data_IF_688269626689
#
_entry.id   IF_688269626689
#
_cell.length_a   1.000
_cell.length_b   1.000
_cell.length_c   1.000
_cell.angle_alpha   90.00
_cell.angle_beta   90.00
_cell.angle_gamma   90.00
#
_symmetry.space_group_name_H-M   'P 1'
#
loop_
_entity.id
_entity.type
_entity.pdbx_description
1 polymer ?
#
# COMPACT_ATOMS: atom_id res chain seq x y z
N UNK A 1 -63.41 30.19 -2.70
CA UNK A 1 -62.28 30.60 -2.25
C UNK A 1 -61.81 28.39 -2.02
N UNK A 2 -61.36 28.48 -3.49
CA UNK A 2 -60.63 27.15 -3.84
C UNK A 2 -58.74 27.37 -3.84
N UNK A 3 -58.03 27.17 -3.21
CA UNK A 3 -56.91 27.20 -2.50
C UNK A 3 -56.23 26.40 -4.21
N UNK A 4 -55.84 26.86 -5.05
CA UNK A 4 -54.70 26.65 -5.78
C UNK A 4 -53.32 25.66 -5.16
N UNK A 5 -53.37 24.70 -5.08
CA UNK A 5 -52.72 23.67 -4.76
C UNK A 5 -50.96 23.60 -5.56
N UNK A 6 -50.04 24.54 -5.03
CA UNK A 6 -49.12 24.54 -6.09
C UNK A 6 -48.18 23.09 -6.14
N UNK A 7 -48.09 22.45 -7.44
CA UNK A 7 -47.53 21.18 -7.79
C UNK A 7 -46.11 21.29 -7.56
N UNK A 8 -44.89 20.61 -6.58
CA UNK A 8 -43.67 20.46 -6.61
C UNK A 8 -42.75 20.46 -7.62
N UNK A 9 -42.37 21.03 -8.41
CA UNK A 9 -41.27 20.71 -9.22
C UNK A 9 -39.95 20.00 -9.10
N UNK A 10 -40.26 18.28 -9.29
CA UNK A 10 -39.83 17.67 -9.78
C UNK A 10 -37.74 17.85 -9.66
N UNK A 11 -37.00 17.32 -9.23
CA UNK A 11 -35.48 17.15 -9.29
C UNK A 11 -35.37 17.56 -10.66
N UNK A 12 -34.69 18.62 -11.15
CA UNK A 12 -34.06 18.33 -12.20
C UNK A 12 -33.34 17.26 -12.90
N UNK A 13 -33.18 17.03 -14.60
CA UNK A 13 -32.27 15.68 -14.28
C UNK A 13 -30.53 16.66 -14.38
N UNK A 14 -29.53 15.70 -13.88
CA UNK A 14 -28.95 15.88 -13.78
C UNK A 14 -27.73 16.03 -15.39
N UNK A 15 -27.43 17.00 -15.95
CA UNK A 15 -26.66 16.96 -17.62
C UNK A 15 -25.38 15.70 -17.01
N UNK A 16 -25.44 14.65 -17.86
CA UNK A 16 -24.64 13.68 -18.50
C UNK A 16 -23.38 14.70 -18.45
N UNK A 17 -21.98 14.45 -17.93
CA UNK A 17 -20.82 14.93 -18.48
C UNK A 17 -20.15 14.92 -19.22
N UNK A 18 -19.83 15.29 -20.28
CA UNK A 18 -19.14 15.06 -21.99
C UNK A 18 -18.18 14.12 -21.57
N UNK A 19 -17.40 13.14 -22.84
CA UNK A 19 -17.23 11.91 -22.48
C UNK A 19 -16.00 12.42 -22.66
N UNK A 20 -14.68 12.17 -21.95
CA UNK A 20 -13.50 12.04 -21.90
C UNK A 20 -13.06 12.47 -23.35
N UNK A 21 -11.93 13.57 -23.48
CA UNK A 21 -11.07 13.97 -24.80
C UNK A 21 -10.07 12.30 -25.53
N UNK A 22 -10.11 12.04 -26.23
CA UNK A 22 -9.08 11.33 -26.64
C UNK A 22 -7.64 11.30 -26.23
N UNK A 23 -6.90 12.56 -25.73
CA UNK A 23 -5.81 12.91 -25.19
C UNK A 23 -6.22 12.56 -24.01
N UNK A 24 -6.65 13.17 -23.49
CA UNK A 24 -7.42 12.19 -22.01
C UNK A 24 -7.09 11.07 -21.65
N UNK A 25 -7.72 10.31 -22.50
CA UNK A 25 -7.34 8.65 -22.20
C UNK A 25 -6.53 8.47 -22.70
N UNK A 26 -5.66 8.46 -23.80
CA UNK A 26 -3.86 8.53 -24.30
C UNK A 26 -2.83 9.27 -22.72
N UNK A 27 -3.37 10.13 -22.41
CA UNK A 27 -2.33 10.32 -20.77
C UNK A 27 -2.88 9.63 -19.76
N UNK A 28 -3.99 9.35 -19.58
CA UNK A 28 -4.44 8.35 -18.28
C UNK A 28 -3.91 7.58 -17.92
N UNK A 29 -4.18 6.17 -19.63
CA UNK A 29 -3.45 5.00 -19.91
C UNK A 29 -1.73 5.14 -19.66
N UNK A 30 -1.23 6.52 -20.52
CA UNK A 30 0.07 6.59 -20.02
C UNK A 30 0.88 6.25 -18.39
N UNK A 31 0.17 6.81 -17.74
CA UNK A 31 -0.27 6.88 -16.19
C UNK A 31 -0.44 6.06 -15.81
N UNK A 32 -1.07 5.46 -15.87
CA UNK A 32 -1.76 4.24 -15.40
C UNK A 32 -0.56 3.01 -15.49
N UNK A 33 -0.14 2.84 -16.72
CA UNK A 33 0.49 1.65 -17.54
C UNK A 33 2.25 1.82 -16.63
N UNK A 34 2.79 3.15 -16.90
CA UNK A 34 4.12 3.25 -16.47
C UNK A 34 4.60 4.04 -14.96
N UNK A 35 3.35 4.69 -14.11
CA UNK A 35 3.62 5.19 -13.04
C UNK A 35 3.18 4.48 -11.75
N UNK A 36 4.12 4.59 -10.66
CA UNK A 36 2.93 4.15 -9.76
C UNK A 36 2.34 5.24 -8.72
N UNK A 37 1.60 6.35 -9.43
CA UNK A 37 0.38 6.79 -8.82
C UNK A 37 -0.47 6.05 -8.45
N UNK A 38 -1.40 6.35 -7.57
CA UNK A 38 -3.16 6.25 -7.39
C UNK A 38 -3.68 6.31 -8.03
N UNK A 39 -4.68 6.25 -8.51
CA UNK A 39 -6.23 6.29 -9.03
C UNK A 39 -6.34 7.97 -8.58
N UNK A 40 -6.61 8.02 -7.37
CA UNK A 40 -6.08 9.28 -6.84
C UNK A 40 -5.37 10.36 -7.80
N UNK A 41 -4.06 9.92 -7.50
CA UNK A 41 -3.60 11.01 -8.06
C UNK A 41 -3.46 11.44 -9.60
N UNK A 42 -3.82 9.95 -10.21
CA UNK A 42 -3.76 10.84 -11.63
C UNK A 42 -5.01 10.83 -12.01
N UNK A 43 -6.10 10.84 -11.09
CA UNK A 43 -7.46 11.61 -11.33
C UNK A 43 -7.03 13.14 -11.39
N UNK A 44 -6.43 13.74 -10.17
CA UNK A 44 -5.77 14.95 -9.56
C UNK A 44 -5.14 15.34 -11.08
N UNK A 45 -3.89 14.92 -11.64
CA UNK A 45 -3.30 15.24 -12.69
C UNK A 45 -3.99 15.75 -13.64
N UNK A 46 -4.90 14.44 -14.32
CA UNK A 46 -5.57 14.85 -15.39
C UNK A 46 -6.81 15.60 -15.44
N UNK A 47 -7.54 15.60 -14.30
CA UNK A 47 -8.71 16.49 -14.05
C UNK A 47 -10.01 15.71 -14.60
N UNK A 48 -9.66 14.43 -14.53
CA UNK A 48 -11.05 13.45 -14.58
C UNK A 48 -11.33 12.65 -13.29
N UNK A 49 -12.41 12.12 -12.97
CA UNK A 49 -12.95 11.75 -11.78
C UNK A 49 -12.41 10.21 -11.93
N UNK A 50 -12.09 10.04 -10.18
CA UNK A 50 -11.21 8.02 -10.02
C UNK A 50 -12.39 7.19 -10.70
N UNK A 51 -13.59 7.68 -10.66
CA UNK A 51 -14.80 6.37 -11.19
C UNK A 51 -14.03 6.34 -12.63
N UNK A 52 -13.75 7.61 -13.85
CA UNK A 52 -13.58 7.28 -14.97
C UNK A 52 -12.51 6.65 -15.42
N UNK A 53 -11.84 7.03 -14.57
CA UNK A 53 -9.87 6.88 -14.72
C UNK A 53 -10.05 5.05 -14.72
N UNK A 54 -11.18 4.02 -13.44
CA UNK A 54 -11.56 2.95 -13.36
C UNK A 54 -12.16 2.50 -14.46
N UNK A 55 -13.24 3.04 -15.01
CA UNK A 55 -13.64 2.49 -15.87
C UNK A 55 -12.71 2.46 -17.41
N UNK A 56 -11.85 3.56 -17.64
CA UNK A 56 -11.04 4.08 -18.58
C UNK A 56 -10.28 2.44 -18.51
N UNK A 57 -9.48 2.39 -17.84
CA UNK A 57 -8.69 1.01 -17.42
C UNK A 57 -9.36 0.23 -17.64
N UNK A 58 -10.86 -0.57 -17.17
CA UNK A 58 -11.45 -1.79 -17.75
C UNK A 58 -11.52 -1.59 -18.92
N UNK A 59 -11.95 -0.39 -19.76
CA UNK A 59 -12.71 -0.94 -21.25
C UNK A 59 -11.08 -0.79 -21.86
N UNK A 60 -10.32 -0.38 -21.59
CA UNK A 60 -8.74 -0.25 -22.61
C UNK A 60 -7.86 -1.52 -22.23
N UNK A 61 -8.41 -2.15 -21.15
CA UNK A 61 -7.59 -3.69 -20.52
C UNK A 61 -6.17 -3.39 -19.71
N UNK A 62 -5.69 -1.92 -19.32
CA UNK A 62 -4.93 -1.67 -18.91
C UNK A 62 -4.44 -1.95 -17.67
N UNK A 63 -3.19 -2.05 -17.40
CA UNK A 63 -2.73 -3.16 -16.48
C UNK A 63 -1.28 -1.92 -16.02
N UNK A 64 -1.56 -2.42 -14.38
CA UNK A 64 -0.70 -1.45 -13.00
C UNK A 64 0.50 -2.47 -13.25
N UNK A 65 1.49 -1.40 -13.72
CA UNK A 65 3.30 -2.01 -13.13
C UNK A 65 2.88 -3.04 -11.85
N UNK A 66 3.55 -4.01 -11.83
CA UNK A 66 3.48 -5.29 -10.96
C UNK A 66 4.24 -4.39 -9.06
N UNK A 67 4.99 -3.27 -10.03
CA UNK A 67 5.57 -2.81 -8.72
C UNK A 67 4.21 -2.19 -7.34
N UNK A 68 3.24 -1.61 -8.15
CA UNK A 68 2.29 -1.46 -6.88
C UNK A 68 1.69 -2.19 -6.16
N UNK A 69 1.28 -3.30 -6.78
CA UNK A 69 0.29 -4.85 -6.08
C UNK A 69 1.49 -4.99 -5.20
N UNK A 70 3.00 -5.06 -5.18
CA UNK A 70 4.09 -5.23 -4.48
C UNK A 70 3.93 -3.93 -3.18
N UNK A 71 3.67 -2.93 -3.60
CA UNK A 71 3.55 -1.91 -2.43
C UNK A 71 2.44 -2.08 -1.83
N UNK A 72 1.81 -2.60 -2.19
CA UNK A 72 0.31 -2.75 -1.58
C UNK A 72 0.30 -3.80 -0.82
N UNK A 73 0.97 -5.04 -0.87
CA UNK A 73 0.94 -6.05 -0.35
C UNK A 73 2.36 -5.91 0.85
N UNK A 74 3.52 -5.19 0.74
CA UNK A 74 4.17 -4.87 1.61
C UNK A 74 3.09 -4.08 2.91
N UNK A 75 2.87 -2.66 2.65
CA UNK A 75 1.76 -2.24 3.19
C UNK A 75 0.78 -2.85 4.02
N UNK A 76 0.19 -3.90 3.45
CA UNK A 76 -0.85 -4.02 4.09
C UNK A 76 -0.26 -5.82 4.93
N UNK A 77 1.24 -6.23 4.87
CA UNK A 77 1.86 -6.88 5.64
C UNK A 77 2.54 -6.14 7.20
N UNK A 78 2.31 -4.86 6.65
CA UNK A 78 3.16 -3.85 7.88
C UNK A 78 2.15 -3.76 8.65
N UNK A 79 1.00 -3.35 8.25
CA UNK A 79 -0.03 -3.21 9.05
C UNK A 79 -0.82 -4.68 9.75
N UNK A 80 -0.52 -5.55 9.04
CA UNK A 80 -0.88 -6.91 10.01
C UNK A 80 0.22 -7.28 11.27
N UNK A 81 1.30 -7.04 10.79
CA UNK A 81 2.54 -7.30 11.62
C UNK A 81 1.97 -6.20 12.93
N UNK A 82 2.18 -4.93 12.74
CA UNK A 82 1.90 -3.74 13.36
C UNK A 82 0.72 -4.34 14.65
N UNK A 83 -0.35 -5.11 14.06
CA UNK A 83 -1.61 -5.37 15.04
C UNK A 83 -1.13 -6.80 15.78
N UNK A 84 0.02 -7.64 15.24
CA UNK A 84 0.16 -8.63 16.10
C UNK A 84 1.54 -8.09 16.90
N UNK A 85 2.31 -7.27 17.10
CA UNK A 85 3.01 -6.69 17.94
C UNK A 85 2.57 -6.08 18.82
N UNK A 86 1.40 -5.18 18.92
CA UNK A 86 0.63 -4.81 19.65
C UNK A 86 -0.11 -5.43 20.41
N UNK A 87 -0.64 -6.90 19.91
CA UNK A 87 -1.31 -7.94 20.44
C UNK A 87 -0.58 -8.59 21.16
N UNK A 88 0.54 -8.59 20.87
CA UNK A 88 1.80 -9.38 22.37
C UNK A 88 2.24 -8.41 22.85
N UNK A 89 2.47 -6.69 22.36
CA UNK A 89 3.27 -5.71 24.14
C UNK A 89 1.72 -6.36 24.73
N UNK A 90 0.47 -6.17 24.87
CA UNK A 90 -0.58 -6.78 25.29
C UNK A 90 -0.43 -8.09 26.25
N UNK A 91 -0.19 -8.78 25.66
CA UNK A 91 -0.44 -10.22 26.22
C UNK A 91 0.98 -10.12 27.55
N UNK A 92 1.86 -9.67 26.93
CA UNK A 92 3.00 -9.42 27.77
C UNK A 92 2.83 -8.45 29.26
N UNK A 93 2.23 -7.91 28.78
CA UNK A 93 1.90 -6.89 30.15
C UNK A 93 0.75 -7.72 30.99
N UNK A 94 -0.42 -7.91 30.78
CA UNK A 94 -1.24 -9.19 30.59
C UNK A 94 -0.55 -9.80 31.96
N UNK A 95 -0.38 -11.43 31.23
CA UNK A 95 0.09 -12.57 32.17
C UNK A 95 1.31 -12.62 32.21
N UNK A 96 2.79 -11.78 31.63
CA UNK A 96 4.00 -11.80 32.18
C UNK A 96 4.78 -13.21 31.57
N UNK A 97 3.88 -13.91 30.75
CA UNK A 97 4.26 -15.11 30.01
C UNK A 97 5.17 -14.62 28.56
N UNK A 98 6.22 -14.31 28.96
CA UNK A 98 6.56 -13.87 27.84
C UNK A 98 7.30 -15.23 26.56
N UNK A 99 7.03 -15.80 27.03
CA UNK A 99 7.70 -16.98 25.97
C UNK A 99 6.27 -17.51 24.83
N UNK A 100 5.38 -17.29 24.83
CA UNK A 100 4.63 -17.23 23.92
C UNK A 100 4.16 -16.39 23.14
N UNK A 101 4.82 -14.70 23.56
CA UNK A 101 4.47 -13.75 22.59
C UNK A 101 6.50 -13.70 21.90
N UNK A 102 7.20 -14.03 22.32
CA UNK A 102 8.39 -14.49 21.53
C UNK A 102 8.54 -15.04 20.49
N UNK A 103 7.09 -16.22 20.40
CA UNK A 103 7.32 -16.79 19.35
C UNK A 103 6.43 -16.71 18.45
N UNK A 104 5.41 -16.19 18.66
CA UNK A 104 4.34 -15.55 17.65
C UNK A 104 5.74 -14.36 16.88
N UNK A 105 6.50 -13.40 17.59
CA UNK A 105 7.41 -12.48 16.77
C UNK A 105 8.03 -13.28 16.39
N UNK A 106 8.48 -13.77 16.67
CA UNK A 106 10.44 -14.91 15.99
C UNK A 106 9.33 -15.52 14.80
N UNK A 107 8.26 -16.06 14.65
CA UNK A 107 7.75 -16.40 13.34
C UNK A 107 6.98 -15.24 12.38
N UNK A 108 6.62 -14.06 12.82
CA UNK A 108 6.34 -13.13 12.09
C UNK A 108 7.28 -12.68 11.75
N UNK A 109 8.80 -12.94 11.90
CA UNK A 109 10.44 -11.86 12.01
C UNK A 109 10.48 -12.87 10.81
N UNK A 110 10.85 -14.22 11.07
CA UNK A 110 11.01 -15.25 9.74
C UNK A 110 9.93 -15.21 8.55
N UNK A 111 8.74 -14.90 8.80
CA UNK A 111 8.06 -14.52 7.53
C UNK A 111 8.44 -12.91 6.83
N UNK A 112 8.98 -12.31 7.48
CA UNK A 112 9.24 -11.03 7.07
C UNK A 112 10.67 -11.50 5.96
N UNK A 113 11.64 -11.95 7.02
CA UNK A 113 12.60 -12.28 6.08
C UNK A 113 12.93 -13.34 4.81
N UNK A 114 11.66 -14.19 4.86
CA UNK A 114 11.50 -14.85 3.65
C UNK A 114 11.22 -13.99 2.68
N UNK A 115 10.15 -13.24 2.79
CA UNK A 115 9.68 -11.94 1.37
C UNK A 115 10.47 -11.16 1.74
N UNK A 116 11.78 -10.85 2.33
CA UNK A 116 12.75 -9.77 1.88
C UNK A 116 13.80 -10.68 1.09
N UNK A 117 14.12 -12.08 1.12
CA UNK A 117 14.66 -12.64 0.10
C UNK A 117 14.08 -12.86 -1.19
N UNK A 118 12.80 -13.52 -0.79
CA UNK A 118 12.17 -13.19 -2.50
C UNK A 118 12.38 -12.11 -3.05
N UNK A 119 12.07 -10.90 -2.69
CA UNK A 119 12.37 -10.00 -3.08
C UNK A 119 13.86 -9.03 -4.05
N UNK A 120 14.77 -9.94 -2.94
CA UNK A 120 16.24 -10.04 -3.47
C UNK A 120 16.63 -10.91 -4.91
N UNK A 121 15.96 -12.03 -4.58
CA UNK A 121 15.81 -13.21 -5.46
C UNK A 121 15.53 -12.70 -7.28
N UNK A 122 14.14 -11.80 -6.87
CA UNK A 122 13.43 -11.55 -7.53
C UNK A 122 14.15 -9.86 -8.34
N UNK A 123 15.28 -9.09 -7.40
CA UNK A 123 15.65 -8.38 -7.97
C UNK A 123 17.35 -8.30 -8.86
N UNK A 124 17.60 -9.71 -8.42
CA UNK A 124 18.33 -10.47 -9.24
C UNK A 124 18.39 -11.02 -10.41
N UNK A 125 16.81 -11.23 -10.38
CA UNK A 125 16.37 -12.20 -11.88
C UNK A 125 15.91 -11.17 -12.98
N UNK A 126 15.77 -9.58 -12.53
CA UNK A 126 15.29 -8.26 -13.19
C UNK A 126 16.93 -8.10 -13.94
N UNK A 127 17.85 -7.93 -12.69
CA UNK A 127 19.14 -7.51 -12.99
C UNK A 127 19.74 -8.72 -14.11
N UNK A 128 19.55 -9.75 -14.00
CA UNK A 128 20.31 -10.92 -15.32
C UNK A 128 20.13 -10.62 -16.72
N UNK A 129 19.01 -8.94 -17.31
CA UNK A 129 19.24 -9.02 -18.13
C UNK A 129 20.12 -7.12 -18.44
N UNK A 130 20.86 -6.62 -17.32
CA UNK A 130 21.78 -5.45 -17.84
C UNK A 130 22.80 -5.57 -16.81
N UNK A 131 23.81 -6.46 -17.02
CA UNK A 131 25.33 -5.95 -16.09
C UNK A 131 25.66 -4.69 -16.27
N UNK A 132 25.76 -4.02 -15.26
CA UNK A 132 26.99 -3.79 -14.58
C UNK A 132 26.48 -2.54 -13.50
N UNK A 133 26.99 -2.94 -11.81
CA UNK A 133 27.54 -1.88 -11.25
C UNK A 133 26.55 -0.83 -10.36
N UNK A 134 26.48 -1.44 -9.06
CA UNK A 134 26.60 -0.46 -7.88
C UNK A 134 25.11 -0.27 -6.89
N UNK A 135 24.84 -0.98 -5.89
CA UNK A 135 25.18 -0.79 -4.44
C UNK A 135 24.74 0.65 -3.68
N UNK A 136 23.62 0.53 -3.93
CA UNK A 136 22.39 0.81 -2.19
C UNK A 136 21.41 0.51 -1.80
N UNK A 137 21.68 -1.03 -1.41
CA UNK A 137 20.61 -1.52 -1.11
C UNK A 137 20.53 -1.26 0.51
N UNK A 138 19.88 -1.51 1.35
CA UNK A 138 19.16 -0.81 3.06
C UNK A 138 19.99 -2.14 3.67
N UNK A 139 20.83 -1.61 4.00
CA UNK A 139 21.79 -2.89 4.74
C UNK A 139 21.01 -3.41 5.90
N UNK A 140 20.61 -5.02 5.42
CA UNK A 140 19.97 -5.66 6.66
C UNK A 140 20.55 -5.90 8.01
N UNK A 141 21.69 -5.47 8.45
CA UNK A 141 22.55 -5.73 9.52
C UNK A 141 22.30 -3.89 10.28
N UNK A 142 22.51 -2.96 10.00
CA UNK A 142 21.96 -1.91 10.08
C UNK A 142 20.21 -1.39 11.05
N UNK A 143 19.48 -2.80 10.36
CA UNK A 143 17.92 -2.57 11.22
C UNK A 143 18.25 -3.87 11.85
N UNK A 144 18.80 -4.72 11.94
CA UNK A 144 18.63 -5.57 13.32
C UNK A 144 19.83 -4.95 14.32
N UNK A 145 21.00 -4.38 14.39
CA UNK A 145 21.35 -3.37 15.32
C UNK A 145 20.74 -2.32 16.10
N UNK A 146 19.54 -1.96 14.98
CA UNK A 146 18.76 -0.69 15.44
C UNK A 146 17.58 -1.44 16.81
N UNK A 147 17.10 -2.89 15.92
CA UNK A 147 16.04 -3.88 16.55
C UNK A 147 16.90 -3.90 18.16
N UNK A 148 18.16 -4.39 18.20
CA UNK A 148 18.84 -5.26 19.28
C UNK A 148 19.00 -3.95 20.36
N UNK A 149 19.23 -2.67 19.84
CA UNK A 149 19.59 -1.39 21.13
C UNK A 149 18.00 -1.31 21.92
N UNK A 150 16.89 -1.15 20.67
CA UNK A 150 15.47 -1.11 20.83
C UNK A 150 15.22 -1.97 22.28
N UNK A 151 15.81 -3.09 22.18
CA UNK A 151 15.24 -4.37 22.99
C UNK A 151 16.09 -4.32 24.22
N UNK A 152 16.78 -3.80 24.30
CA UNK A 152 18.29 -3.41 25.29
C UNK A 152 17.88 -2.80 26.46
N UNK A 153 17.33 -1.53 25.48
CA UNK A 153 16.41 -0.39 26.27
C UNK A 153 15.04 -0.31 27.13
N UNK A 154 14.12 -1.27 26.28
CA UNK A 154 13.35 -2.08 26.93
C UNK A 154 13.43 -3.10 28.04
N UNK A 155 14.60 -3.67 27.90
CA UNK A 155 14.81 -3.97 29.60
C UNK A 155 15.74 -3.82 30.80
N UNK A 156 16.07 -2.62 30.46
CA UNK A 156 16.95 -1.66 31.48
C UNK A 156 16.10 -0.68 31.86
N UNK A 157 14.57 -0.40 31.28
CA UNK A 157 13.45 0.08 31.70
C UNK A 157 12.75 -0.52 32.56
N UNK A 158 12.74 -2.00 32.43
CA UNK A 158 12.28 -2.72 33.74
C UNK A 158 12.77 -3.19 34.77
N UNK A 159 14.05 -3.11 34.45
CA UNK A 159 15.03 -3.61 35.68
C UNK A 159 15.45 -3.21 37.08
N UNK A 160 15.31 -1.35 36.31
CA UNK A 160 15.34 -0.36 37.40
C UNK A 160 13.92 0.37 38.03
#
# INVERSE_FOLDING_TARGET
>A
MTEEVGEPEGPKPKKRAPPASPETIAETGRLYETTDLTVREISGRVGVAQSSVCRMAKNHGWRRPEADKRRKLVEALRRKVGREIAAAERAIEADGDAGASARTLASLVRTLRELAKYDEDLARSRDEGREDQNDVLADPDALRDALADRLEKLRSERDG
#
